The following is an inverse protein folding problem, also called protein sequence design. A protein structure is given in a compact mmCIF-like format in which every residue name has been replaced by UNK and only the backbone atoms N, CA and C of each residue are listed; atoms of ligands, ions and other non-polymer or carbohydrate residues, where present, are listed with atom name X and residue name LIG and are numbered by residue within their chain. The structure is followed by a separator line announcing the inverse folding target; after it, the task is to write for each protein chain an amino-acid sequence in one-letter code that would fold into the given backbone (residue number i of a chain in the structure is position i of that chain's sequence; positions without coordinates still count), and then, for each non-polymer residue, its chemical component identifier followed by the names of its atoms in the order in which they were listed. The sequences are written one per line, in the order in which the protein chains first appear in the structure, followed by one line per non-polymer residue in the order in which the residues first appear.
data_IF_196250811417
#
_entry.id   IF_196250811417
#
_cell.length_a   1.000
_cell.length_b   1.000
_cell.length_c   1.000
_cell.angle_alpha   90.00
_cell.angle_beta   90.00
_cell.angle_gamma   90.00
#
_symmetry.space_group_name_H-M   'P 1'
#
loop_
_entity.id
_entity.type
_entity.pdbx_description
1 polymer ?
#
# COMPACT_ATOMS: atom_id res chain seq x y z
N UNK A 1 -10.62 7.75 -71.08
CA UNK A 1 -11.42 9.01 -71.71
C UNK A 1 -10.58 10.23 -71.58
N UNK A 2 -9.88 10.67 -72.28
CA UNK A 2 -8.60 11.42 -72.06
C UNK A 2 -9.69 12.94 -72.25
N UNK A 3 -9.05 14.08 -71.44
CA UNK A 3 -8.68 15.26 -71.94
C UNK A 3 -7.92 16.37 -71.56
N UNK A 4 -7.33 16.37 -71.89
CA UNK A 4 -6.12 17.17 -71.55
C UNK A 4 -6.43 19.06 -72.37
N UNK A 5 -5.85 19.95 -71.62
CA UNK A 5 -5.76 21.15 -72.20
C UNK A 5 -5.09 22.05 -70.84
N UNK A 6 -4.08 22.76 -71.18
CA UNK A 6 -3.11 23.27 -71.87
C UNK A 6 -3.57 24.62 -71.24
N UNK A 7 -2.32 25.24 -70.85
CA UNK A 7 -1.47 26.51 -70.98
C UNK A 7 -2.09 28.01 -71.13
N UNK A 8 -1.76 28.86 -70.07
CA UNK A 8 -1.31 29.93 -69.89
C UNK A 8 -0.13 30.68 -69.19
N UNK A 9 0.75 30.61 -69.56
CA UNK A 9 2.17 31.23 -69.27
C UNK A 9 1.76 32.98 -68.77
N UNK A 10 2.70 33.78 -68.09
CA UNK A 10 3.09 34.89 -68.10
C UNK A 10 3.71 34.92 -66.78
N UNK A 11 5.09 35.86 -66.68
CA UNK A 11 6.31 36.17 -66.00
C UNK A 11 6.38 37.13 -65.03
N UNK A 12 7.45 36.76 -64.19
CA UNK A 12 8.52 37.45 -63.62
C UNK A 12 7.93 38.79 -62.95
N UNK A 13 8.28 38.90 -61.80
CA UNK A 13 8.77 39.82 -60.83
C UNK A 13 9.16 39.80 -59.77
N UNK A 14 10.26 39.60 -59.58
CA UNK A 14 10.93 38.92 -58.39
C UNK A 14 11.17 40.17 -57.37
N UNK A 15 10.25 40.65 -56.58
CA UNK A 15 11.16 41.86 -55.14
C UNK A 15 11.44 41.09 -54.30
N UNK A 16 12.71 40.72 -54.06
CA UNK A 16 13.38 40.46 -52.62
C UNK A 16 13.03 41.05 -51.66
N UNK A 17 12.43 41.11 -50.31
CA UNK A 17 12.62 41.52 -49.30
C UNK A 17 13.00 40.95 -48.40
N UNK A 18 14.47 41.14 -47.94
CA UNK A 18 15.43 40.69 -46.94
C UNK A 18 14.42 41.49 -45.65
N UNK A 19 13.90 40.01 -44.77
CA UNK A 19 13.83 40.75 -43.27
C UNK A 19 14.16 39.84 -42.02
N UNK A 20 14.79 40.78 -41.89
CA UNK A 20 15.89 40.65 -40.78
C UNK A 20 15.12 40.06 -39.45
N UNK A 21 14.79 39.00 -39.24
CA UNK A 21 14.55 38.35 -38.20
C UNK A 21 15.45 38.22 -37.37
N UNK A 22 15.04 39.19 -35.93
CA UNK A 22 15.71 39.03 -34.82
C UNK A 22 15.38 38.21 -33.84
N UNK A 23 15.70 37.24 -33.92
CA UNK A 23 16.19 35.97 -32.98
C UNK A 23 16.07 36.33 -31.14
N UNK A 24 14.76 36.58 -30.63
CA UNK A 24 15.51 37.30 -29.45
C UNK A 24 15.68 36.05 -28.64
N UNK A 25 16.50 35.53 -28.31
CA UNK A 25 16.60 34.15 -27.31
C UNK A 25 16.15 34.83 -26.15
N UNK A 26 15.19 34.24 -25.82
CA UNK A 26 14.39 33.87 -24.34
C UNK A 26 15.05 33.16 -23.42
N UNK A 27 15.94 33.37 -22.95
CA UNK A 27 16.83 32.76 -21.39
C UNK A 27 15.55 32.11 -20.84
N UNK A 28 15.41 30.69 -21.01
CA UNK A 28 14.57 30.35 -20.08
C UNK A 28 15.24 29.65 -18.45
N UNK A 29 14.83 30.75 -17.80
CA UNK A 29 15.34 30.47 -16.34
C UNK A 29 14.88 28.89 -15.96
N UNK A 30 15.68 28.16 -15.79
CA UNK A 30 15.48 26.83 -15.18
C UNK A 30 14.98 26.92 -14.02
N UNK A 31 13.84 26.57 -14.21
CA UNK A 31 12.98 26.20 -12.13
C UNK A 31 13.92 25.17 -11.77
N UNK A 32 14.34 25.61 -9.87
CA UNK A 32 14.99 24.57 -9.23
C UNK A 32 14.06 23.13 -9.30
N UNK A 33 15.00 21.95 -9.24
CA UNK A 33 14.43 20.77 -9.51
C UNK A 33 14.04 20.73 -8.28
N UNK A 34 12.50 20.69 -8.03
CA UNK A 34 12.14 20.35 -6.48
C UNK A 34 12.60 18.68 -6.41
N UNK A 35 13.02 18.57 -5.40
CA UNK A 35 13.86 17.27 -4.97
C UNK A 35 12.88 16.63 -4.35
N UNK A 36 12.61 15.62 -5.48
CA UNK A 36 11.46 14.11 -5.37
C UNK A 36 12.01 13.33 -4.16
N UNK A 37 11.36 13.05 -2.94
CA UNK A 37 11.88 12.14 -2.12
C UNK A 37 11.98 10.79 -2.88
N UNK A 38 12.85 10.18 -2.38
CA UNK A 38 13.50 9.07 -3.49
C UNK A 38 12.20 7.64 -3.36
N UNK A 39 11.77 7.22 -4.46
CA UNK A 39 10.76 5.99 -4.58
C UNK A 39 10.83 4.84 -3.15
N UNK A 40 11.28 4.59 -2.52
CA UNK A 40 11.34 3.51 -1.66
C UNK A 40 11.36 4.27 -0.30
N UNK A 41 11.19 5.57 0.36
CA UNK A 41 11.11 6.14 1.08
C UNK A 41 9.87 6.79 1.18
N UNK A 42 8.85 6.93 0.01
CA UNK A 42 7.58 7.35 -0.57
C UNK A 42 6.66 5.87 -0.25
N UNK A 43 7.02 4.78 -0.72
CA UNK A 43 6.38 3.67 -0.51
C UNK A 43 6.36 2.98 1.32
N UNK A 44 7.09 3.61 1.78
CA UNK A 44 7.47 3.18 3.68
C UNK A 44 5.72 4.05 3.96
N UNK A 45 6.41 5.68 3.69
CA UNK A 45 5.20 6.71 3.90
C UNK A 45 3.88 6.06 3.68
N UNK A 46 3.53 5.67 2.68
CA UNK A 46 2.04 5.35 1.89
C UNK A 46 1.32 4.17 2.41
N UNK A 47 2.55 3.09 2.60
CA UNK A 47 1.96 1.63 3.55
C UNK A 47 1.88 2.01 4.94
N UNK A 48 2.63 2.74 5.64
CA UNK A 48 2.59 3.41 6.92
C UNK A 48 0.94 4.24 7.10
N UNK A 49 0.56 4.70 6.32
CA UNK A 49 -0.86 5.95 6.23
C UNK A 49 -1.70 4.73 6.39
N UNK A 50 -1.31 4.02 5.22
CA UNK A 50 -2.76 3.33 4.58
C UNK A 50 -3.40 2.15 5.94
N UNK A 51 -2.03 1.43 6.42
CA UNK A 51 -2.60 1.02 7.96
C UNK A 51 -2.84 1.69 8.79
N UNK A 52 -2.20 2.89 8.96
CA UNK A 52 -2.93 3.69 10.53
C UNK A 52 -4.18 4.33 10.24
N UNK A 53 -4.74 4.34 8.67
CA UNK A 53 -5.93 4.36 8.64
C UNK A 53 -7.00 3.73 8.86
N UNK A 54 -6.63 2.81 7.95
CA UNK A 54 -7.35 1.71 8.46
C UNK A 54 -7.84 1.26 9.27
N UNK A 55 -6.80 0.92 10.58
CA UNK A 55 -6.87 0.51 12.51
C UNK A 55 -7.87 1.63 12.71
N UNK A 56 -7.13 2.77 12.42
CA UNK A 56 -7.99 4.24 12.85
C UNK A 56 -9.77 3.92 12.90
N UNK A 57 -9.80 3.69 11.68
CA UNK A 57 -11.38 3.30 11.28
C UNK A 57 -12.01 2.51 11.85
N UNK A 58 -11.50 1.14 12.32
CA UNK A 58 -12.03 -0.16 12.25
C UNK A 58 -12.11 -0.26 13.76
N UNK A 59 -10.84 0.46 14.54
CA UNK A 59 -10.96 0.61 15.80
C UNK A 59 -11.80 1.76 16.41
N UNK A 60 -12.20 3.19 16.04
CA UNK A 60 -13.68 3.93 15.90
C UNK A 60 -14.95 3.12 16.00
N UNK A 61 -15.13 2.64 15.27
CA UNK A 61 -16.31 1.82 15.07
C UNK A 61 -16.94 1.08 16.44
N UNK A 62 -15.86 1.17 16.98
CA UNK A 62 -15.92 0.11 18.14
C UNK A 62 -15.05 0.42 19.46
N UNK A 63 -15.09 1.95 19.64
CA UNK A 63 -14.94 3.10 20.42
C UNK A 63 -13.56 2.87 20.88
N UNK A 64 -12.51 2.38 20.25
CA UNK A 64 -11.18 1.96 20.65
C UNK A 64 -10.59 3.18 20.70
N UNK A 65 -9.36 3.48 20.98
CA UNK A 65 -8.65 4.42 20.56
C UNK A 65 -7.46 4.16 19.39
N UNK A 66 -6.79 5.34 19.04
CA UNK A 66 -6.25 4.35 17.86
C UNK A 66 -4.85 3.52 17.93
N UNK A 67 -3.73 3.26 17.04
CA UNK A 67 -3.02 2.49 17.26
C UNK A 67 -1.51 3.22 16.87
N UNK A 68 -0.69 3.36 17.81
CA UNK A 68 0.45 4.42 16.93
C UNK A 68 1.91 3.54 16.49
N UNK A 69 2.27 3.71 15.36
CA UNK A 69 3.47 3.30 14.66
C UNK A 69 4.70 2.44 15.49
N UNK A 70 5.06 1.76 15.23
CA UNK A 70 6.23 0.98 15.94
C UNK A 70 7.33 1.02 14.63
N UNK A 71 8.67 1.27 15.09
CA UNK A 71 9.76 1.07 13.66
C UNK A 71 10.40 -0.21 14.03
N UNK A 72 10.02 -0.52 15.36
CA UNK A 72 10.80 -2.30 15.71
C UNK A 72 9.52 -2.74 15.20
N UNK A 73 8.82 -3.16 15.67
CA UNK A 73 7.48 -3.99 14.76
C UNK A 73 7.97 -3.73 13.31
N UNK A 74 7.79 -2.67 12.42
CA UNK A 74 8.08 -2.86 11.34
C UNK A 74 9.34 -3.56 10.38
N UNK A 75 10.27 -3.14 11.79
CA UNK A 75 11.52 -3.83 11.21
C UNK A 75 11.41 -5.58 11.29
N UNK A 76 10.96 -6.05 12.51
CA UNK A 76 10.33 -7.28 12.37
C UNK A 76 9.52 -7.89 11.43
N UNK A 77 8.65 -7.41 11.20
CA UNK A 77 7.93 -7.21 10.00
C UNK A 77 8.29 -7.50 8.41
N UNK A 78 9.35 -6.50 8.27
CA UNK A 78 10.20 -6.56 7.02
C UNK A 78 10.89 -8.05 6.95
N UNK A 79 11.66 -8.48 8.00
CA UNK A 79 12.68 -9.70 8.23
C UNK A 79 11.71 -10.63 7.92
N UNK A 80 10.03 -10.66 8.28
CA UNK A 80 9.40 -11.73 8.27
C UNK A 80 8.89 -11.77 6.59
N UNK A 81 8.77 -10.76 6.41
CA UNK A 81 7.76 -10.26 4.72
C UNK A 81 8.76 -11.03 3.71
N UNK A 82 10.14 -10.78 4.15
CA UNK A 82 11.14 -11.00 2.94
C UNK A 82 11.73 -12.56 3.00
N UNK A 83 11.21 -13.28 4.37
CA UNK A 83 11.57 -14.72 4.40
C UNK A 83 10.13 -15.08 3.64
N UNK A 84 8.80 -14.92 3.76
CA UNK A 84 8.02 -15.33 2.99
C UNK A 84 7.83 -15.13 1.42
N UNK A 85 8.50 -13.98 0.61
CA UNK A 85 8.82 -13.85 -0.55
C UNK A 85 9.75 -14.90 -1.08
N UNK A 86 10.96 -15.83 -0.54
CA UNK A 86 11.81 -16.15 -0.46
C UNK A 86 11.28 -17.48 -0.48
N UNK A 87 10.24 -17.65 0.19
CA UNK A 87 9.87 -19.41 0.33
C UNK A 87 8.55 -19.70 -0.94
N UNK A 88 7.90 -18.49 -0.89
CA UNK A 88 6.65 -18.43 -1.73
C UNK A 88 6.01 -19.05 -0.90
N UNK A 89 5.56 -18.97 0.46
CA UNK A 89 4.24 -19.35 1.07
C UNK A 89 4.24 -18.81 2.29
N UNK A 90 2.56 -18.30 2.31
CA UNK A 90 2.41 -17.36 3.93
C UNK A 90 2.67 -18.42 4.83
N UNK A 91 3.02 -17.90 6.05
CA UNK A 91 3.53 -19.06 7.55
C UNK A 91 2.89 -17.55 7.68
N UNK A 92 2.82 -17.84 9.59
CA UNK A 92 3.14 -16.99 10.42
C UNK A 92 4.53 -17.08 10.95
N UNK A 93 5.00 -16.51 11.97
CA UNK A 93 6.54 -16.65 12.31
C UNK A 93 6.21 -17.04 13.53
N UNK A 94 6.83 -18.34 13.95
CA UNK A 94 7.17 -19.05 15.01
C UNK A 94 8.49 -19.03 16.03
N UNK A 95 9.36 -17.82 15.56
CA UNK A 95 10.42 -17.56 16.11
C UNK A 95 9.63 -16.83 17.81
N UNK A 96 10.97 -17.73 18.73
CA UNK A 96 10.93 -16.75 20.29
C UNK A 96 10.51 -15.59 20.34
N UNK A 97 11.41 -14.91 19.32
CA UNK A 97 11.97 -13.67 19.59
C UNK A 97 10.90 -12.64 18.90
N UNK A 98 9.41 -13.20 18.66
CA UNK A 98 7.96 -12.52 18.56
C UNK A 98 7.12 -12.94 19.12
N UNK A 99 7.40 -13.78 20.13
CA UNK A 99 6.37 -14.65 21.08
C UNK A 99 5.06 -14.08 21.61
N UNK A 100 5.43 -12.60 22.14
CA UNK A 100 4.54 -11.81 22.53
C UNK A 100 4.05 -10.79 21.30
N UNK A 101 4.02 -10.59 20.07
CA UNK A 101 4.13 -10.09 18.95
C UNK A 101 2.70 -10.53 18.28
N UNK A 102 1.28 -9.90 18.05
CA UNK A 102 0.34 -10.53 17.25
C UNK A 102 0.97 -10.24 15.80
N UNK A 103 0.57 -11.16 15.00
CA UNK A 103 0.54 -10.97 13.67
C UNK A 103 -0.18 -10.77 13.21
N UNK A 104 -0.71 -10.44 11.47
CA UNK A 104 -1.72 -10.28 10.53
C UNK A 104 -0.63 -10.33 9.16
N UNK A 105 -1.42 -11.46 8.45
CA UNK A 105 -0.60 -11.71 6.82
C UNK A 105 -1.23 -12.09 6.12
N UNK A 106 -0.94 -11.14 4.69
CA UNK A 106 -1.48 -11.30 3.56
C UNK A 106 -0.65 -11.49 2.65
N UNK A 107 -1.10 -12.46 1.18
CA UNK A 107 -0.46 -12.35 0.25
C UNK A 107 -1.50 -11.85 -0.77
N UNK A 108 -1.11 -11.46 -1.85
CA UNK A 108 -2.05 -11.43 -3.36
C UNK A 108 -0.92 -11.18 -4.58
N UNK A 109 -1.56 -11.04 -5.95
CA UNK A 109 -0.64 -11.12 -7.48
C UNK A 109 0.12 -9.87 -7.16
N UNK A 110 1.56 -10.05 -7.39
CA UNK A 110 1.88 -8.80 -7.67
C UNK A 110 2.35 -7.66 -8.66
N UNK A 111 1.77 -6.60 -7.58
CA UNK A 111 1.43 -5.10 -7.83
C UNK A 111 -0.02 -4.94 -8.07
N UNK A 112 -1.18 -5.92 -7.89
CA UNK A 112 -2.63 -6.11 -8.49
C UNK A 112 -2.97 -5.11 -7.55
N UNK A 113 -2.28 -4.38 -5.77
CA UNK A 113 -3.33 -4.08 -5.04
C UNK A 113 -2.39 -2.86 -4.34
N UNK A 114 -3.28 -1.95 -4.21
CA UNK A 114 -2.64 -0.82 -3.36
C UNK A 114 -2.64 -1.30 -2.01
N UNK A 115 -2.15 -0.68 -0.97
CA UNK A 115 -1.81 -0.94 0.24
C UNK A 115 -3.45 -0.63 0.63
N UNK A 116 -4.04 0.17 0.90
CA UNK A 116 -5.10 0.17 1.59
C UNK A 116 -6.41 -1.08 0.98
N UNK A 117 -5.95 -1.51 -0.09
CA UNK A 117 -6.86 -2.80 -0.26
C UNK A 117 -6.30 -4.34 0.38
N UNK A 118 -5.28 -4.42 0.64
CA UNK A 118 -4.37 -5.30 1.12
C UNK A 118 -4.96 -5.21 2.99
N UNK A 119 -4.97 -4.24 3.16
CA UNK A 119 -5.25 -3.88 4.60
C UNK A 119 -6.46 -4.14 4.39
N UNK A 120 -7.68 -3.50 3.98
CA UNK A 120 -9.18 -3.49 3.71
C UNK A 120 -9.63 -5.26 3.65
N UNK A 121 -8.66 -5.63 3.60
CA UNK A 121 -9.48 -7.46 2.91
C UNK A 121 -9.19 -8.10 4.94
N UNK A 122 -8.19 -6.93 5.66
CA UNK A 122 -8.34 -7.55 7.04
C UNK A 122 -9.48 -7.19 7.86
N UNK A 123 -10.17 -5.86 7.21
CA UNK A 123 -10.76 -5.08 7.87
C UNK A 123 -12.58 -5.52 7.69
N UNK A 124 -12.51 -5.92 6.34
CA UNK A 124 -14.17 -6.95 6.04
C UNK A 124 -14.57 -7.73 6.35
N UNK A 125 -13.35 -8.31 6.74
CA UNK A 125 -13.46 -9.45 8.16
C UNK A 125 -14.58 -9.50 9.50
N UNK A 126 -14.68 -8.26 9.76
CA UNK A 126 -16.00 -7.43 10.17
C UNK A 126 -17.51 -8.18 9.80
N UNK A 127 -17.53 -8.08 9.27
CA UNK A 127 -18.84 -9.30 8.40
C UNK A 127 -19.10 -10.67 8.96
N UNK A 128 -18.46 -11.14 9.46
CA UNK A 128 -17.97 -12.42 10.24
C UNK A 128 -17.74 -12.12 12.04
N UNK A 129 -17.55 -11.20 12.28
CA UNK A 129 -16.77 -11.01 13.43
C UNK A 129 -18.10 -10.66 14.66
N UNK A 130 -17.37 -11.31 15.91
CA UNK A 130 -18.44 -11.57 17.28
C UNK A 130 -17.66 -10.91 18.35
N UNK A 131 -17.65 -10.33 18.77
CA UNK A 131 -17.04 -10.27 20.34
C UNK A 131 -17.41 -10.88 20.92
N UNK A 132 -16.32 -12.10 20.81
CA UNK A 132 -16.84 -13.64 21.59
C UNK A 132 -15.54 -14.20 22.38
N UNK A 133 -15.58 -14.63 23.15
CA UNK A 133 -13.75 -14.80 23.54
C UNK A 133 -13.41 -15.54 22.49
N UNK A 134 -11.87 -15.49 21.76
CA UNK A 134 -11.29 -16.07 21.35
C UNK A 134 -11.10 -17.63 21.52
N UNK A 135 -11.01 -18.67 20.62
CA UNK A 135 -11.09 -18.48 19.18
C UNK A 135 -12.56 -18.22 19.20
N UNK A 136 -13.89 -18.40 19.60
CA UNK A 136 -15.07 -18.36 18.93
C UNK A 136 -15.41 -16.61 18.46
N UNK A 137 -14.88 -16.04 17.80
CA UNK A 137 -16.03 -14.81 17.80
C UNK A 137 -15.86 -14.44 16.08
N UNK A 138 -16.33 -15.84 15.98
CA UNK A 138 -16.48 -15.84 14.27
C UNK A 138 -17.78 -16.46 14.61
N UNK A 139 -18.92 -15.84 13.21
CA UNK A 139 -20.35 -16.47 13.21
C UNK A 139 -20.29 -17.18 12.12
N UNK A 140 -19.42 -17.79 11.32
CA UNK A 140 -18.72 -19.20 10.60
C UNK A 140 -18.60 -20.15 11.14
N UNK A 141 -18.19 -20.09 12.84
CA UNK A 141 -17.69 -20.92 13.15
C UNK A 141 -16.33 -21.42 12.84
N UNK A 142 -15.35 -20.72 12.00
CA UNK A 142 -14.07 -20.72 11.73
C UNK A 142 -13.28 -19.11 11.94
N UNK A 143 -12.40 -19.65 12.99
CA UNK A 143 -11.78 -18.26 13.62
C UNK A 143 -10.82 -18.01 12.64
N UNK A 144 -10.07 -18.04 11.60
CA UNK A 144 -9.78 -17.92 10.82
C UNK A 144 -10.53 -16.24 9.66
N UNK A 145 -11.93 -16.58 9.47
CA UNK A 145 -12.72 -15.65 9.22
C UNK A 145 -12.83 -14.56 9.56
N UNK A 146 -12.30 -14.50 11.07
CA UNK A 146 -12.39 -12.86 11.59
C UNK A 146 -10.68 -12.79 12.14
N UNK A 147 -9.81 -13.71 12.31
CA UNK A 147 -8.82 -13.83 12.84
C UNK A 147 -8.00 -12.39 12.86
N UNK A 148 -8.10 -11.72 11.66
CA UNK A 148 -7.38 -10.24 11.63
C UNK A 148 -8.08 -9.26 12.02
N UNK A 149 -9.27 -8.89 11.78
CA UNK A 149 -10.12 -7.74 12.04
C UNK A 149 -9.95 -8.46 14.07
N UNK A 150 -10.20 -9.45 14.64
CA UNK A 150 -10.12 -9.29 15.95
C UNK A 150 -8.63 -8.66 16.70
N UNK A 151 -7.42 -9.08 15.68
CA UNK A 151 -6.14 -8.52 16.40
C UNK A 151 -6.27 -6.76 15.81
N UNK A 152 -7.08 -6.24 14.73
CA UNK A 152 -6.98 -4.85 14.72
C UNK A 152 -7.94 -4.32 15.63
N UNK A 153 -8.82 -4.80 15.92
CA UNK A 153 -9.82 -4.34 17.22
C UNK A 153 -9.28 -5.17 18.47
N UNK A 154 -8.11 -5.44 18.96
CA UNK A 154 -7.69 -5.82 20.34
C UNK A 154 -7.61 -4.66 21.17
N UNK A 155 -8.31 -4.99 22.08
CA UNK A 155 -8.86 -3.81 23.13
C UNK A 155 -7.13 -3.13 23.98
N UNK A 156 -6.26 -4.10 23.89
CA UNK A 156 -5.16 -4.16 24.55
C UNK A 156 -3.69 -4.29 23.63
N UNK A 157 -4.00 -4.20 22.70
CA UNK A 157 -2.71 -3.61 21.81
C UNK A 157 -3.09 -1.87 21.32
N UNK A 158 -2.01 -1.59 21.34
CA UNK A 158 -1.29 -0.08 21.08
C UNK A 158 -0.50 0.23 19.92
N UNK A 159 0.25 -0.85 19.61
CA UNK A 159 1.17 -0.54 18.24
C UNK A 159 1.25 -1.28 17.58
N UNK A 160 1.65 -1.08 16.09
CA UNK A 160 1.60 -1.58 15.09
C UNK A 160 2.55 -1.14 13.92
N UNK A 161 3.40 -2.30 13.25
CA UNK A 161 4.33 -2.07 12.32
C UNK A 161 4.49 -2.64 11.35
N UNK A 162 4.48 -2.66 9.92
CA UNK A 162 4.12 -3.00 9.32
C UNK A 162 5.33 -2.90 7.63
N UNK A 163 5.77 -4.06 6.92
CA UNK A 163 6.47 -4.29 5.64
C UNK A 163 5.82 -5.06 4.61
N UNK A 164 6.15 -5.22 3.78
CA UNK A 164 5.98 -5.76 2.31
C UNK A 164 7.04 -6.12 1.91
N UNK A 165 6.77 -7.35 1.19
CA UNK A 165 8.34 -7.89 0.33
C UNK A 165 7.30 -8.54 -1.05
N UNK A 166 8.30 -9.01 -1.86
CA UNK A 166 7.83 -9.35 -3.42
C UNK A 166 8.55 -10.38 -3.71
N UNK A 167 7.77 -11.65 -4.51
CA UNK A 167 8.29 -12.54 -5.25
C UNK A 167 8.06 -12.57 -6.89
N UNK A 168 8.12 -13.32 -7.19
CA UNK A 168 8.41 -12.47 -8.87
C UNK A 168 6.32 -12.83 -9.68
N UNK A 169 5.93 -13.57 -8.26
CA UNK A 169 4.36 -13.24 -8.49
C UNK A 169 3.59 -12.86 -7.22
N UNK A 170 3.83 -12.69 -6.52
CA UNK A 170 3.16 -12.33 -5.03
C UNK A 170 3.73 -11.05 -4.29
N UNK A 171 2.82 -10.54 -3.76
CA UNK A 171 3.39 -9.56 -2.66
C UNK A 171 2.58 -10.16 -1.33
N UNK A 172 3.52 -9.67 -0.40
CA UNK A 172 3.35 -10.33 0.89
C UNK A 172 3.35 -8.73 2.08
N UNK A 173 2.14 -8.52 2.49
CA UNK A 173 2.30 -7.61 3.35
C UNK A 173 2.09 -8.97 4.55
N UNK A 174 3.13 -8.20 5.67
CA UNK A 174 3.22 -8.49 7.15
C UNK A 174 2.96 -7.17 8.30
N UNK A 175 1.81 -7.46 9.17
CA UNK A 175 2.04 -6.51 10.23
C UNK A 175 1.72 -6.74 11.71
N UNK A 176 2.63 -6.68 12.86
CA UNK A 176 2.93 -6.64 13.92
C UNK A 176 2.14 -5.75 14.73
N UNK A 177 2.14 -6.30 15.89
CA UNK A 177 1.25 -5.91 17.21
C UNK A 177 1.82 -6.16 18.34
N UNK A 178 2.18 -4.92 19.32
CA UNK A 178 2.29 -5.18 20.87
C UNK A 178 1.00 -4.11 21.64
N UNK A 179 0.69 -4.64 22.30
CA UNK A 179 0.85 -6.39 22.80
C UNK A 179 -0.21 -6.90 21.83
N UNK A 180 0.03 -8.59 21.77
CA UNK A 180 -0.30 -9.45 20.92
C UNK A 180 -2.19 -9.44 21.36
N UNK A 181 -2.90 -9.75 20.43
CA UNK A 181 -4.03 -9.86 20.46
C UNK A 181 -4.29 -11.63 20.12
N UNK A 182 -5.76 -11.79 20.01
CA UNK A 182 -6.51 -12.99 19.89
C UNK A 182 -5.69 -13.92 21.25
N UNK A 183 -5.84 -13.73 22.64
CA UNK A 183 -6.08 -14.37 23.39
C UNK A 183 -6.70 -15.45 23.74
N UNK A 184 -6.63 -16.19 23.89
CA UNK A 184 -7.77 -17.28 23.99
C UNK A 184 -8.32 -17.09 25.34
N UNK A 185 -9.53 -17.13 25.25
CA UNK A 185 -10.41 -16.99 26.44
C UNK A 185 -10.71 -15.67 26.39
N UNK A 186 -10.09 -14.71 26.01
CA UNK A 186 -10.62 -13.55 26.18
C UNK A 186 -10.94 -12.60 24.90
N UNK A 187 -11.97 -11.65 24.74
CA UNK A 187 -12.75 -10.90 24.11
C UNK A 187 -12.17 -10.02 23.37
N UNK A 188 -11.99 -9.58 22.08
CA UNK A 188 -11.71 -8.21 21.40
C UNK A 188 -11.59 -6.67 22.52
N UNK A 189 -12.44 -6.83 22.82
CA UNK A 189 -12.81 -5.71 23.41
C UNK A 189 -14.68 -5.74 24.67
#
# INVERSE_FOLDING_TARGET
MAFCMELAKFPLLLVCAIVASAAVAASRAAAPAALTPSAPVRAVDALRQAVLDAHRQARAQVGLPPLAWNDDLAAAARDHAAMLARIGTLRHDDRPSVEEQGENLWAGTRGAYAYREMVAAWAEEAAHFVNAPAPRFSRTGQWQDAGHYAQIVWRDTREVGCATASDPREDYLVCRYRPAGNIVGRPAF
#
